data_IF_663625807778
#
_entry.id   IF_663625807778
#
_cell.length_a   1.000
_cell.length_b   1.000
_cell.length_c   1.000
_cell.angle_alpha   90.00
_cell.angle_beta   90.00
_cell.angle_gamma   90.00
#
_symmetry.space_group_name_H-M   'P 1'
#
loop_
_entity.id
_entity.type
_entity.pdbx_description
1 polymer ?
#
# COMPACT_ATOMS: atom_id res chain seq x y z
N UNK A 1 -20.97 4.83 22.51
CA UNK A 1 -22.41 4.61 22.34
C UNK A 1 -22.78 3.55 21.25
N UNK A 2 -23.76 2.95 20.66
CA UNK A 2 -24.04 2.48 19.18
C UNK A 2 -25.19 3.28 18.80
N UNK A 3 -24.57 4.47 17.95
CA UNK A 3 -25.15 5.03 16.85
C UNK A 3 -25.96 4.41 15.60
N UNK A 4 -26.96 3.80 15.54
CA UNK A 4 -27.45 3.15 14.29
C UNK A 4 -27.92 4.14 12.99
N UNK A 5 -27.91 5.32 13.11
CA UNK A 5 -28.11 6.38 12.15
C UNK A 5 -27.38 7.73 11.93
N UNK A 6 -26.70 8.22 11.03
CA UNK A 6 -25.89 9.43 11.12
C UNK A 6 -27.06 10.54 11.74
N UNK A 7 -28.07 10.83 11.60
CA UNK A 7 -28.65 11.90 12.21
C UNK A 7 -28.54 11.52 13.79
N UNK A 8 -27.95 10.57 14.43
CA UNK A 8 -27.62 10.72 15.92
C UNK A 8 -26.59 11.37 16.22
N UNK A 9 -25.62 11.67 15.39
CA UNK A 9 -24.51 11.81 15.82
C UNK A 9 -24.22 13.62 16.33
N UNK A 10 -23.98 13.88 17.40
CA UNK A 10 -23.34 15.39 17.34
C UNK A 10 -22.46 15.70 16.42
N UNK A 11 -22.29 17.05 16.46
CA UNK A 11 -21.83 17.44 15.35
C UNK A 11 -20.17 18.02 15.10
N UNK A 12 -19.52 17.85 16.63
CA UNK A 12 -17.88 17.16 16.64
C UNK A 12 -17.83 15.47 16.39
N UNK A 13 -18.27 14.43 16.71
CA UNK A 13 -18.71 13.14 16.21
C UNK A 13 -18.91 13.38 14.82
N UNK A 14 -19.38 14.18 14.27
CA UNK A 14 -19.76 13.86 12.88
C UNK A 14 -18.60 14.17 11.99
N UNK A 15 -18.11 15.83 12.46
CA UNK A 15 -16.60 16.47 12.07
C UNK A 15 -15.69 15.24 11.98
N UNK A 16 -15.34 14.34 12.98
CA UNK A 16 -14.60 13.57 13.37
C UNK A 16 -14.31 12.37 12.85
N UNK A 17 -16.02 11.83 11.91
CA UNK A 17 -16.02 10.67 10.69
C UNK A 17 -15.72 10.99 9.86
N UNK A 18 -16.23 12.83 9.74
CA UNK A 18 -15.91 13.12 7.91
C UNK A 18 -14.19 12.82 7.91
N UNK A 19 -13.93 13.29 9.02
CA UNK A 19 -12.07 13.73 8.88
C UNK A 19 -11.31 12.28 8.84
N UNK A 20 -12.10 10.74 9.43
CA UNK A 20 -11.44 10.15 9.16
C UNK A 20 -11.78 9.49 8.02
N UNK A 21 -12.84 9.57 7.24
CA UNK A 21 -13.12 9.01 5.81
C UNK A 21 -12.35 9.55 4.67
N UNK A 22 -12.19 11.24 4.92
CA UNK A 22 -11.14 11.70 4.22
C UNK A 22 -9.89 11.69 4.09
N UNK A 23 -9.23 10.82 5.37
CA UNK A 23 -8.05 10.78 5.61
C UNK A 23 -7.47 9.32 4.68
N UNK A 24 -8.71 8.36 5.06
CA UNK A 24 -8.56 7.02 4.54
C UNK A 24 -8.71 7.20 2.78
N UNK A 25 -9.59 8.06 2.63
CA UNK A 25 -9.65 8.13 0.46
C UNK A 25 -8.77 9.03 -0.11
N UNK A 26 -7.82 9.73 0.70
CA UNK A 26 -6.18 10.53 0.48
C UNK A 26 -5.43 9.40 0.49
N UNK A 27 -5.61 8.87 1.76
CA UNK A 27 -4.28 7.40 1.55
C UNK A 27 -4.49 6.33 0.42
N UNK A 28 -5.76 6.31 0.29
CA UNK A 28 -6.00 5.06 -1.29
C UNK A 28 -5.69 5.81 -2.12
N UNK A 29 -5.82 7.44 -2.36
CA UNK A 29 -5.89 8.50 -3.43
C UNK A 29 -3.89 7.99 -3.85
N UNK A 30 -3.37 8.07 -2.89
CA UNK A 30 -1.82 7.82 -3.15
C UNK A 30 -1.23 6.57 -2.94
N UNK A 31 -1.39 5.56 -3.59
CA UNK A 31 -1.11 4.23 -3.54
C UNK A 31 -0.01 4.05 -3.66
N UNK A 32 0.73 4.51 -4.29
CA UNK A 32 2.49 4.55 -4.40
C UNK A 32 2.99 6.04 -4.14
N UNK A 33 4.19 6.22 -2.97
CA UNK A 33 4.81 7.23 -2.88
C UNK A 33 6.28 7.07 -3.72
N UNK A 34 6.41 5.85 -4.32
CA UNK A 34 8.02 5.77 -4.69
C UNK A 34 7.54 5.49 -6.42
N UNK A 35 6.08 5.71 -6.54
CA UNK A 35 5.53 5.36 -7.93
C UNK A 35 6.50 6.56 -9.43
N UNK A 36 7.02 5.96 -10.47
CA UNK A 36 8.04 6.46 -11.29
C UNK A 36 9.79 7.49 -10.60
N UNK A 37 10.05 6.68 -9.47
CA UNK A 37 11.34 6.82 -9.24
C UNK A 37 12.25 5.72 -9.76
N UNK A 38 13.43 6.49 -9.84
CA UNK A 38 14.45 5.70 -10.04
C UNK A 38 14.70 4.91 -8.92
N UNK A 39 15.86 3.93 -8.99
CA UNK A 39 16.33 3.40 -8.04
C UNK A 39 18.19 4.34 -7.81
N UNK A 40 18.61 4.70 -6.80
CA UNK A 40 19.63 4.69 -6.62
C UNK A 40 20.92 4.43 -6.92
N UNK A 41 22.27 4.05 -7.45
CA UNK A 41 22.94 2.94 -7.91
C UNK A 41 23.68 2.09 -6.75
N UNK A 42 23.86 3.22 -6.11
CA UNK A 42 23.97 2.16 -4.25
C UNK A 42 23.20 0.89 -3.90
N UNK A 43 21.97 1.29 -4.26
CA UNK A 43 20.76 0.24 -4.12
C UNK A 43 20.34 -1.13 -5.44
N UNK A 44 20.76 -0.67 -6.32
CA UNK A 44 20.69 -1.15 -7.54
C UNK A 44 21.95 -2.08 -7.51
N UNK A 45 22.88 -1.77 -7.33
CA UNK A 45 24.21 -3.01 -7.05
C UNK A 45 24.56 -3.77 -5.81
N UNK A 46 24.01 -3.48 -4.94
CA UNK A 46 23.68 -4.04 -3.47
C UNK A 46 22.34 -5.20 -4.34
N UNK A 47 21.16 -4.83 -4.91
CA UNK A 47 20.17 -5.95 -5.23
C UNK A 47 20.78 -6.91 -6.24
N UNK A 48 21.97 -6.65 -7.43
CA UNK A 48 22.54 -7.61 -8.17
C UNK A 48 23.86 -8.28 -7.53
N UNK A 49 24.17 -7.45 -6.20
CA UNK A 49 25.04 -8.80 -5.78
C UNK A 49 23.97 -9.94 -4.82
N UNK A 50 23.06 -9.60 -4.67
CA UNK A 50 22.09 -10.37 -3.54
C UNK A 50 21.72 -11.02 -4.49
N UNK A 51 20.93 -10.86 -5.96
CA UNK A 51 20.80 -11.86 -6.74
C UNK A 51 22.04 -13.08 -7.51
N UNK A 52 22.78 -12.46 -7.61
CA UNK A 52 23.78 -13.15 -7.76
C UNK A 52 24.83 -14.40 -7.18
N UNK A 53 24.06 -13.86 -5.15
CA UNK A 53 24.70 -14.97 -4.40
C UNK A 53 23.08 -15.63 -4.37
N UNK A 54 22.10 -15.71 -4.60
CA UNK A 54 21.01 -16.21 -4.52
C UNK A 54 21.45 -18.06 -4.92
N UNK A 55 21.08 -18.74 -4.31
CA UNK A 55 21.23 -20.49 -4.71
C UNK A 55 19.82 -21.08 -4.79
N UNK A 56 18.95 -20.18 -4.93
CA UNK A 56 17.39 -21.94 -4.98
C UNK A 56 16.87 -21.26 -6.07
N UNK A 57 15.87 -21.96 -6.67
CA UNK A 57 14.95 -21.53 -8.00
C UNK A 57 14.15 -19.94 -7.63
N UNK A 58 14.92 -19.04 -8.36
CA UNK A 58 13.82 -17.73 -8.52
C UNK A 58 12.62 -17.99 -9.33
N UNK A 59 11.80 -17.16 -8.88
CA UNK A 59 10.18 -17.26 -9.77
C UNK A 59 9.86 -16.15 -10.01
N UNK A 60 9.13 -15.66 -10.87
CA UNK A 60 8.65 -14.36 -11.27
C UNK A 60 7.81 -13.80 -10.02
N UNK A 61 7.45 -12.33 -10.04
CA UNK A 61 6.70 -11.37 -9.19
C UNK A 61 5.42 -11.88 -9.55
N UNK A 62 5.56 -11.77 -11.29
CA UNK A 62 3.64 -12.31 -11.60
C UNK A 62 3.35 -13.63 -11.40
N UNK A 63 4.32 -14.43 -10.92
CA UNK A 63 4.02 -16.15 -11.02
C UNK A 63 3.44 -16.24 -9.45
N UNK A 64 4.37 -15.32 -8.96
CA UNK A 64 3.77 -15.21 -7.23
C UNK A 64 2.34 -14.52 -6.78
N UNK A 65 2.14 -13.57 -7.90
CA UNK A 65 0.91 -12.68 -7.49
C UNK A 65 -0.08 -13.82 -7.86
N UNK A 66 -0.13 -14.58 -9.16
CA UNK A 66 -1.02 -15.13 -9.75
C UNK A 66 -1.53 -16.71 -8.81
N UNK A 67 -0.40 -17.10 -7.97
CA UNK A 67 -0.85 -18.09 -7.38
C UNK A 67 -1.42 -17.82 -5.75
N UNK A 68 -1.36 -16.45 -5.34
CA UNK A 68 -1.66 -15.60 -3.99
C UNK A 68 -3.19 -14.85 -4.27
N UNK A 69 -3.84 -15.10 -5.84
CA UNK A 69 -4.61 -14.21 -6.38
C UNK A 69 -4.72 -12.68 -6.43
N UNK A 70 -3.27 -12.24 -6.09
CA UNK A 70 -3.24 -10.78 -5.94
C UNK A 70 -3.04 -9.95 -7.36
N UNK A 71 -3.65 -8.99 -7.52
CA UNK A 71 -3.38 -8.00 -8.93
C UNK A 71 -2.19 -7.78 -8.85
N UNK A 72 -0.99 -7.77 -9.94
CA UNK A 72 0.35 -7.04 -10.31
C UNK A 72 0.13 -6.20 -11.76
#
# INVERSE_FOLDING_TARGET
MSYTHVADLTVEEFKDLVQEVVAETILELFDDPDEGLELREEIRERLNRSLVRTTGQTRSAQDVAARLGLDW
#
